data_IF_049526484194
#
_entry.id   IF_049526484194
#
_cell.length_a   1.000
_cell.length_b   1.000
_cell.length_c   1.000
_cell.angle_alpha   90.00
_cell.angle_beta   90.00
_cell.angle_gamma   90.00
#
_symmetry.space_group_name_H-M   'P 1'
#
loop_
_entity.id
_entity.type
_entity.pdbx_description
1 polymer ?
#
# COMPACT_ATOMS: atom_id res chain seq x y z
N UNK A 1 -18.15 -32.57 -6.99
CA UNK A 1 -17.29 -32.34 -7.70
C UNK A 1 -17.63 -30.69 -7.85
N UNK A 2 -18.70 -30.04 -8.53
CA UNK A 2 -19.60 -28.89 -9.01
C UNK A 2 -19.36 -27.94 -7.73
N UNK A 3 -19.00 -28.64 -6.16
CA UNK A 3 -19.38 -27.78 -5.45
C UNK A 3 -18.30 -26.93 -5.28
N UNK A 4 -17.09 -27.60 -5.25
CA UNK A 4 -15.07 -27.39 -5.05
C UNK A 4 -15.46 -26.04 -5.83
N UNK A 5 -15.56 -26.31 -7.36
CA UNK A 5 -15.39 -25.14 -8.08
C UNK A 5 -16.18 -24.24 -7.80
N UNK A 6 -17.43 -23.81 -7.19
CA UNK A 6 -17.83 -22.33 -6.76
C UNK A 6 -17.29 -21.79 -5.44
N UNK A 7 -16.76 -22.70 -4.76
CA UNK A 7 -15.84 -21.98 -3.74
C UNK A 7 -14.33 -21.78 -3.87
N UNK A 8 -13.53 -22.53 -4.84
CA UNK A 8 -12.62 -21.45 -5.55
C UNK A 8 -12.72 -20.38 -6.19
N UNK A 9 -13.83 -20.25 -6.94
CA UNK A 9 -14.40 -18.98 -7.46
C UNK A 9 -14.48 -17.90 -6.13
N UNK A 10 -14.67 -18.23 -5.46
CA UNK A 10 -15.58 -16.97 -3.93
C UNK A 10 -14.02 -17.01 -3.57
N UNK A 11 -13.29 -18.11 -3.31
CA UNK A 11 -11.57 -17.35 -2.82
C UNK A 11 -10.85 -16.51 -4.03
N UNK A 12 -11.12 -16.89 -5.21
CA UNK A 12 -10.55 -15.80 -6.49
C UNK A 12 -11.31 -14.10 -5.98
N UNK A 13 -12.08 -14.10 -5.46
CA UNK A 13 -12.58 -12.93 -5.60
C UNK A 13 -12.61 -12.08 -4.35
N UNK A 14 -12.19 -13.31 -2.99
CA UNK A 14 -11.75 -12.39 -1.62
C UNK A 14 -10.27 -12.15 -1.46
N UNK A 15 -9.43 -13.26 -2.32
CA UNK A 15 -8.34 -12.65 -2.44
C UNK A 15 -7.61 -11.51 -3.73
N UNK A 16 -6.83 -10.46 -3.53
CA UNK A 16 -6.13 -9.59 -4.23
C UNK A 16 -5.40 -9.81 -5.54
N UNK A 17 -6.66 -10.26 -6.31
CA UNK A 17 -6.02 -11.23 -7.69
C UNK A 17 -6.87 -11.48 -8.65
N UNK A 18 -8.09 -10.69 -8.70
CA UNK A 18 -9.18 -10.98 -9.62
C UNK A 18 -8.80 -9.57 -10.51
N UNK A 19 -8.62 -10.20 -11.74
CA UNK A 19 -8.04 -9.18 -12.71
C UNK A 19 -9.49 -8.24 -13.38
N UNK A 20 -10.35 -8.65 -13.03
CA UNK A 20 -11.98 -8.02 -13.25
C UNK A 20 -12.80 -6.91 -11.97
N UNK A 21 -11.72 -6.52 -10.86
CA UNK A 21 -11.60 -5.63 -10.10
C UNK A 21 -11.51 -4.61 -10.64
N UNK A 22 -12.97 -3.30 -10.19
CA UNK A 22 -13.14 -2.46 -10.80
C UNK A 22 -12.06 -1.55 -10.71
N UNK A 23 -11.14 -0.45 -10.73
CA UNK A 23 -10.14 -0.19 -10.90
C UNK A 23 -10.49 1.00 -9.29
N UNK A 24 -11.40 1.45 -9.16
CA UNK A 24 -11.94 2.27 -8.23
C UNK A 24 -11.82 1.44 -6.53
N UNK A 25 -11.89 -0.15 -7.09
CA UNK A 25 -12.30 -1.01 -5.68
C UNK A 25 -10.34 -1.11 -5.46
N UNK A 26 -9.62 -1.14 -6.33
CA UNK A 26 -7.84 -1.01 -5.98
C UNK A 26 -7.45 -0.24 -5.59
N UNK A 27 -7.87 1.33 -5.56
CA UNK A 27 -7.74 2.49 -5.07
C UNK A 27 -7.63 2.24 -3.10
N UNK A 28 -9.29 2.05 -3.13
CA UNK A 28 -9.71 1.74 -1.90
C UNK A 28 -8.68 0.50 -0.96
N UNK A 29 -9.00 -0.43 -1.64
CA UNK A 29 -8.11 -2.00 -0.98
C UNK A 29 -6.58 -1.54 -0.68
N UNK A 30 -6.33 -0.67 -1.57
CA UNK A 30 -4.69 -0.42 -1.44
C UNK A 30 -4.39 0.83 -0.35
N UNK A 31 -5.46 1.13 -0.19
CA UNK A 31 -5.34 2.82 0.31
C UNK A 31 -4.54 3.97 -0.34
N UNK A 32 -4.85 3.80 -1.54
CA UNK A 32 -3.62 4.84 -2.53
C UNK A 32 -4.14 5.90 -1.72
N UNK A 33 -4.39 6.98 -1.44
CA UNK A 33 -4.91 8.19 -0.55
C UNK A 33 -4.00 8.25 0.24
N UNK A 34 -3.92 7.16 1.43
CA UNK A 34 -3.25 7.33 2.64
C UNK A 34 -2.07 6.60 2.93
N UNK A 35 -1.54 6.46 1.45
CA UNK A 35 -0.26 5.21 1.60
C UNK A 35 1.08 5.73 2.08
N UNK A 36 1.54 7.47 1.27
CA UNK A 36 2.14 8.19 1.64
C UNK A 36 2.22 8.61 3.76
N UNK A 37 1.27 8.81 4.34
CA UNK A 37 1.06 8.84 5.47
C UNK A 37 1.75 7.68 6.65
N UNK A 38 0.68 6.48 5.92
CA UNK A 38 1.04 5.11 6.67
C UNK A 38 2.76 5.17 6.50
N UNK A 39 2.75 5.22 5.27
CA UNK A 39 4.93 4.74 5.08
C UNK A 39 4.78 5.91 6.33
N UNK A 40 5.41 7.39 6.33
CA UNK A 40 5.71 8.29 7.19
C UNK A 40 5.74 8.19 8.66
N UNK A 41 4.99 7.08 8.83
CA UNK A 41 4.17 7.28 10.54
C UNK A 41 4.77 5.99 10.47
N UNK A 42 4.81 4.80 9.69
CA UNK A 42 6.03 3.85 10.11
C UNK A 42 7.49 4.01 10.11
N UNK A 43 7.80 5.15 9.49
CA UNK A 43 9.40 5.44 9.15
C UNK A 43 9.51 6.14 10.68
N UNK A 44 8.96 7.34 10.83
CA UNK A 44 9.00 7.92 12.01
C UNK A 44 9.17 7.03 13.49
N UNK A 45 8.11 6.10 13.33
CA UNK A 45 7.81 4.98 14.71
C UNK A 45 9.53 4.03 14.39
N UNK A 46 9.63 3.47 13.59
CA UNK A 46 11.24 3.34 13.36
C UNK A 46 12.33 4.17 13.73
N UNK A 47 12.08 5.38 13.44
CA UNK A 47 13.36 6.14 13.74
C UNK A 47 13.59 6.61 14.86
N UNK A 48 12.27 6.83 15.31
CA UNK A 48 11.87 7.19 17.13
C UNK A 48 12.45 5.88 17.90
N UNK A 49 12.65 4.69 17.94
CA UNK A 49 13.09 3.32 18.31
C UNK A 49 14.48 3.43 17.57
N UNK A 50 15.05 3.37 16.82
CA UNK A 50 16.03 3.34 16.43
C UNK A 50 17.20 4.48 17.32
N UNK A 51 16.65 5.03 16.96
CA UNK A 51 17.42 6.80 17.56
C UNK A 51 17.06 7.11 18.84
N UNK A 52 15.98 6.70 19.35
CA UNK A 52 15.19 7.42 20.81
C UNK A 52 15.44 8.70 21.03
N UNK A 53 15.42 9.28 19.60
CA UNK A 53 15.67 10.97 19.83
C UNK A 53 13.87 10.97 19.19
N UNK A 54 13.07 12.17 20.09
CA UNK A 54 11.79 12.50 20.03
C UNK A 54 11.42 13.56 18.60
N UNK A 55 13.08 14.36 18.30
CA UNK A 55 13.34 15.28 17.08
C UNK A 55 13.75 14.76 15.93
N UNK A 56 13.64 14.96 14.99
CA UNK A 56 14.68 14.79 13.66
C UNK A 56 15.75 15.82 13.33
N UNK A 57 16.62 16.11 12.53
CA UNK A 57 17.21 16.62 11.98
C UNK A 57 16.88 17.08 10.77
N UNK A 58 16.87 18.02 10.46
CA UNK A 58 16.32 18.46 8.85
C UNK A 58 16.74 17.50 7.51
N UNK A 59 17.57 17.00 7.75
CA UNK A 59 17.90 16.01 6.95
C UNK A 59 17.48 14.60 7.43
N UNK A 60 17.11 14.46 8.35
CA UNK A 60 16.65 13.14 8.66
C UNK A 60 14.87 13.31 8.21
N UNK A 61 14.53 14.41 8.74
CA UNK A 61 12.78 14.82 8.30
C UNK A 61 12.86 14.22 6.43
N UNK A 62 13.67 15.00 5.43
CA UNK A 62 14.26 15.11 4.54
C UNK A 62 13.99 14.04 3.79
N UNK A 63 14.65 12.93 4.81
CA UNK A 63 15.07 11.21 4.18
C UNK A 63 13.66 10.14 4.15
N UNK A 64 13.47 10.77 5.50
CA UNK A 64 11.89 9.94 6.06
C UNK A 64 10.71 10.38 5.20
N UNK A 65 10.54 11.72 4.66
CA UNK A 65 9.45 11.78 3.81
C UNK A 65 9.68 11.96 2.50
N UNK A 66 11.15 11.78 2.18
CA UNK A 66 11.57 11.71 0.57
C UNK A 66 11.23 9.81 0.57
N UNK A 67 11.56 9.17 1.30
CA UNK A 67 11.35 7.30 1.05
C UNK A 67 10.12 7.35 0.68
N UNK A 68 8.78 8.08 1.61
CA UNK A 68 7.48 7.58 0.83
C UNK A 68 7.04 8.30 0.09
N UNK A 69 7.41 9.48 -0.49
CA UNK A 69 7.22 10.56 -1.63
C UNK A 69 6.77 9.50 -2.88
N UNK A 70 5.36 9.90 -3.67
CA UNK A 70 5.22 8.93 -4.91
C UNK A 70 4.82 7.21 -4.72
N UNK A 71 4.58 6.86 -3.45
CA UNK A 71 3.77 5.35 -3.37
C UNK A 71 2.52 6.10 -3.74
N UNK A 72 1.76 7.09 -3.25
CA UNK A 72 0.54 7.30 -4.42
C UNK A 72 0.44 7.06 -5.45
N UNK A 73 1.30 8.06 -6.37
CA UNK A 73 1.47 7.43 -7.72
C UNK A 73 1.77 6.31 -8.43
N UNK A 74 2.60 5.50 -7.79
CA UNK A 74 2.93 4.30 -8.36
C UNK A 74 1.77 3.19 -7.77
N UNK A 75 1.33 3.18 -6.65
CA UNK A 75 -0.56 2.46 -6.38
C UNK A 75 -0.99 2.82 -7.46
N UNK A 76 -1.18 4.04 -7.82
CA UNK A 76 -2.31 4.57 -9.06
C UNK A 76 -1.89 3.65 -10.17
N UNK A 77 -0.56 4.15 -10.51
CA UNK A 77 -0.07 3.22 -11.69
C UNK A 77 -0.31 1.90 -11.65
N UNK A 78 0.20 1.15 -10.60
CA UNK A 78 -0.61 -0.14 -10.81
C UNK A 78 -1.82 -0.79 -10.40
N UNK A 79 -2.29 -0.18 -9.63
CA UNK A 79 -4.05 -0.10 -9.88
C UNK A 79 -4.57 0.12 -11.27
N UNK A 80 -3.79 1.01 -12.67
CA UNK A 80 -4.32 1.41 -13.90
C UNK A 80 -3.31 0.31 -14.51
N UNK A 81 -2.30 -0.48 -14.36
CA UNK A 81 -1.82 -0.74 -15.53
C UNK A 81 -2.11 -2.59 -14.80
N UNK A 82 -2.90 -3.00 -14.45
CA UNK A 82 -3.60 -3.81 -13.84
C UNK A 82 -2.38 -5.27 -13.36
N UNK A 83 -1.02 -4.73 -12.89
CA UNK A 83 -0.06 -5.57 -12.63
C UNK A 83 -0.58 -5.78 -11.08
N UNK A 84 -0.85 -6.97 -11.04
CA UNK A 84 -0.45 -7.64 -9.49
C UNK A 84 0.84 -7.51 -9.39
N UNK A 85 1.03 -6.63 -7.92
CA UNK A 85 2.02 -7.17 -7.08
C UNK A 85 1.55 -8.06 -5.52
#
# INVERSE_FOLDING_TARGET
>A
MKQVIFFCVLVLLVNCGSPFSFRSACYERNKCSTIEGECFLRNDAFYKISTSSPSYSVADLTALAGSCLGLEKTCRKNCESGTIF
#
